data_IF_477469708783
#
_entry.id   IF_477469708783
#
_cell.length_a   1.000
_cell.length_b   1.000
_cell.length_c   1.000
_cell.angle_alpha   90.00
_cell.angle_beta   90.00
_cell.angle_gamma   90.00
#
_symmetry.space_group_name_H-M   'P 1'
#
loop_
_entity.id
_entity.type
_entity.pdbx_description
1 polymer ?
#
# COMPACT_ATOMS: atom_id res chain seq x y z
N UNK A 1 34.54 -33.04 26.48
CA UNK A 1 33.06 -33.73 26.93
C UNK A 1 32.02 -33.11 26.05
N UNK A 2 31.75 -33.26 24.88
CA UNK A 2 30.45 -34.70 24.31
C UNK A 2 29.35 -34.25 25.13
N UNK A 3 27.99 -34.43 24.32
CA UNK A 3 27.78 -34.99 22.68
C UNK A 3 26.79 -34.33 22.49
N UNK A 4 26.40 -33.91 21.35
CA UNK A 4 26.11 -34.41 20.14
C UNK A 4 24.34 -35.48 20.77
N UNK A 5 23.21 -34.69 19.76
CA UNK A 5 22.09 -36.28 19.55
C UNK A 5 21.39 -35.81 18.62
N UNK A 6 21.64 -35.86 17.17
CA UNK A 6 20.93 -35.92 15.82
C UNK A 6 19.58 -37.03 15.88
N UNK A 7 18.67 -36.29 15.01
CA UNK A 7 17.31 -37.41 14.93
C UNK A 7 17.52 -38.39 14.60
N UNK A 8 16.56 -39.55 14.35
CA UNK A 8 16.26 -40.75 13.24
C UNK A 8 14.78 -39.88 13.06
N UNK A 9 14.38 -40.49 11.43
CA UNK A 9 15.12 -41.13 10.63
C UNK A 9 13.07 -42.05 10.05
N UNK A 10 12.57 -41.74 9.39
CA UNK A 10 12.33 -43.20 8.72
C UNK A 10 11.04 -43.82 8.76
N UNK A 11 9.57 -43.82 8.68
CA UNK A 11 10.15 -44.68 7.03
C UNK A 11 8.58 -44.77 5.81
N UNK A 12 8.62 -44.80 4.79
CA UNK A 12 7.98 -45.33 4.03
C UNK A 12 7.74 -46.80 4.07
N UNK A 13 6.05 -47.24 3.57
CA UNK A 13 6.19 -48.21 3.50
C UNK A 13 5.37 -48.45 2.27
N UNK A 14 6.51 -49.48 0.99
CA UNK A 14 5.65 -49.94 0.30
C UNK A 14 4.81 -50.66 0.47
N UNK A 15 4.00 -51.60 -0.86
CA UNK A 15 3.20 -52.74 -0.86
C UNK A 15 2.19 -52.55 -1.40
N UNK A 16 1.46 -53.39 -2.28
CA UNK A 16 1.81 -54.22 -3.20
C UNK A 16 0.59 -54.64 -4.64
N UNK A 17 0.94 -54.26 -5.13
CA UNK A 17 0.46 -55.30 -6.61
C UNK A 17 0.01 -56.65 -6.24
N UNK A 18 -1.11 -56.67 -6.94
CA UNK A 18 -1.88 -57.81 -7.20
C UNK A 18 -2.94 -58.17 -8.60
N UNK A 19 -2.43 -58.62 -9.35
CA UNK A 19 -2.79 -58.97 -10.54
C UNK A 19 -4.38 -59.08 -9.94
N UNK A 20 -5.18 -59.40 -11.71
CA UNK A 20 -5.99 -60.29 -11.74
C UNK A 20 -7.51 -59.83 -12.58
N UNK A 21 -6.75 -60.46 -13.78
CA UNK A 21 -7.45 -61.31 -14.59
C UNK A 21 -8.86 -60.42 -15.42
N UNK A 22 -7.98 -60.59 -16.90
CA UNK A 22 -8.86 -61.07 -18.32
C UNK A 22 -10.58 -61.47 -18.20
N UNK A 23 -11.11 -60.53 -18.32
CA UNK A 23 -12.53 -61.05 -18.36
C UNK A 23 -13.27 -60.26 -19.37
N UNK A 24 -13.11 -61.30 -21.30
CA UNK A 24 -13.94 -60.96 -22.60
C UNK A 24 -15.25 -61.24 -22.10
N UNK A 25 -15.64 -59.95 -21.99
CA UNK A 25 -17.67 -60.27 -22.42
C UNK A 25 -17.85 -59.68 -23.82
N UNK A 26 -17.80 -59.94 -24.87
CA UNK A 26 -18.02 -59.86 -25.97
C UNK A 26 -20.05 -60.04 -26.18
N UNK A 27 -19.97 -58.36 -26.05
CA UNK A 27 -21.69 -58.25 -26.58
C UNK A 27 -22.30 -57.41 -27.28
N UNK A 28 -22.48 -57.64 -28.45
CA UNK A 28 -23.41 -57.14 -29.15
C UNK A 28 -23.77 -55.36 -29.40
N UNK A 29 -23.52 -55.56 -30.89
CA UNK A 29 -23.97 -54.40 -31.45
C UNK A 29 -24.91 -54.21 -31.25
N UNK A 30 -25.75 -53.07 -30.70
CA UNK A 30 -27.08 -52.06 -30.64
C UNK A 30 -26.62 -51.25 -31.44
N UNK A 31 -27.05 -51.43 -33.35
CA UNK A 31 -27.08 -50.05 -33.79
C UNK A 31 -28.55 -48.97 -33.58
N UNK A 32 -27.71 -47.79 -32.90
CA UNK A 32 -28.19 -46.97 -32.03
C UNK A 32 -28.39 -46.15 -33.68
N UNK A 33 -29.21 -46.10 -33.92
CA UNK A 33 -29.70 -44.99 -34.89
C UNK A 33 -29.30 -43.34 -34.84
N UNK A 34 -28.34 -42.62 -35.38
CA UNK A 34 -27.76 -41.17 -34.72
C UNK A 34 -28.81 -40.50 -35.09
N UNK A 35 -29.52 -39.98 -34.49
CA UNK A 35 -30.21 -38.87 -34.95
C UNK A 35 -29.27 -37.13 -35.41
N UNK A 36 -29.91 -37.47 -36.79
CA UNK A 36 -29.17 -35.97 -37.79
C UNK A 36 -29.05 -34.87 -36.73
N UNK A 37 -28.33 -33.67 -36.71
CA UNK A 37 -28.07 -32.70 -36.16
C UNK A 37 -28.60 -31.34 -37.51
N UNK A 38 -30.36 -31.64 -37.38
CA UNK A 38 -30.52 -30.50 -38.16
C UNK A 38 -30.96 -29.60 -37.31
N UNK A 39 -30.87 -28.40 -36.77
CA UNK A 39 -31.55 -27.37 -36.15
C UNK A 39 -30.59 -26.75 -35.26
N UNK A 40 -29.49 -26.61 -35.14
CA UNK A 40 -28.75 -25.70 -33.89
C UNK A 40 -27.90 -24.55 -34.47
N UNK A 41 -27.98 -24.30 -35.63
CA UNK A 41 -27.79 -22.89 -36.68
C UNK A 41 -28.32 -21.65 -36.54
N UNK A 42 -29.50 -21.33 -35.58
CA UNK A 42 -30.30 -20.31 -35.57
C UNK A 42 -30.41 -19.47 -34.34
N UNK A 43 -29.61 -19.69 -33.42
CA UNK A 43 -29.67 -18.92 -32.11
C UNK A 43 -28.34 -17.97 -31.69
N UNK A 44 -27.32 -18.13 -32.76
CA UNK A 44 -26.24 -17.37 -32.53
C UNK A 44 -26.23 -16.23 -32.68
N UNK A 45 -26.55 -15.25 -33.87
CA UNK A 45 -26.63 -14.59 -34.07
C UNK A 45 -27.00 -12.85 -33.49
N UNK A 46 -27.80 -13.32 -31.90
CA UNK A 46 -28.17 -12.16 -31.29
C UNK A 46 -27.14 -12.19 -30.06
N UNK A 47 -26.29 -12.72 -30.15
CA UNK A 47 -25.31 -12.73 -28.61
C UNK A 47 -24.23 -12.07 -29.08
N UNK A 48 -23.66 -11.26 -30.21
CA UNK A 48 -22.60 -11.21 -30.94
C UNK A 48 -22.63 -9.61 -30.30
N UNK A 49 -23.08 -8.74 -30.22
CA UNK A 49 -23.30 -7.42 -30.04
C UNK A 49 -23.45 -7.30 -28.35
N UNK A 50 -24.26 -8.15 -27.93
CA UNK A 50 -24.02 -7.92 -26.34
C UNK A 50 -23.12 -8.44 -25.31
N UNK A 51 -22.47 -9.39 -26.03
CA UNK A 51 -20.78 -10.37 -25.68
C UNK A 51 -19.90 -8.64 -25.89
N UNK A 52 -20.04 -8.17 -27.04
CA UNK A 52 -19.01 -6.96 -27.24
C UNK A 52 -19.30 -5.79 -26.43
N UNK A 53 -20.60 -5.23 -26.17
CA UNK A 53 -20.93 -4.19 -25.21
C UNK A 53 -20.42 -4.53 -23.89
N UNK A 54 -20.74 -6.04 -22.88
CA UNK A 54 -20.29 -6.25 -22.07
C UNK A 54 -18.56 -6.25 -21.88
N UNK A 55 -18.04 -6.85 -22.95
CA UNK A 55 -16.57 -6.26 -22.43
C UNK A 55 -16.22 -4.95 -22.66
N UNK A 56 -16.66 -4.60 -23.19
CA UNK A 56 -16.56 -2.72 -23.53
C UNK A 56 -16.65 -2.13 -21.90
N UNK A 57 -17.74 -2.48 -21.27
CA UNK A 57 -18.34 -2.06 -20.09
C UNK A 57 -16.88 -2.53 -19.00
N UNK A 58 -16.85 -3.83 -18.98
CA UNK A 58 -15.80 -4.81 -18.18
C UNK A 58 -13.89 -3.70 -18.21
N UNK A 59 -13.86 -3.81 -19.56
CA UNK A 59 -12.72 -2.62 -19.81
C UNK A 59 -12.75 -1.42 -19.23
N UNK A 60 -13.89 -0.78 -19.46
CA UNK A 60 -13.45 0.84 -19.26
C UNK A 60 -13.94 0.87 -17.13
N UNK A 61 -14.70 -0.45 -16.77
CA UNK A 61 -14.18 -0.14 -15.33
C UNK A 61 -13.24 -0.82 -14.25
N UNK A 62 -12.13 -0.98 -15.77
CA UNK A 62 -11.23 -1.26 -15.04
C UNK A 62 -9.95 -0.14 -14.60
N UNK A 63 -10.55 0.62 -15.10
CA UNK A 63 -9.73 2.02 -15.10
C UNK A 63 -9.93 2.71 -13.43
N UNK A 64 -9.96 2.00 -12.36
CA UNK A 64 -9.65 2.41 -11.08
C UNK A 64 -8.77 3.58 -10.27
N UNK A 65 -8.82 4.60 -9.71
CA UNK A 65 -7.82 5.92 -9.57
C UNK A 65 -6.81 4.80 -8.53
N UNK A 66 -5.67 4.86 -7.84
CA UNK A 66 -4.54 4.34 -7.51
C UNK A 66 -3.85 5.60 -6.43
N UNK A 67 -3.99 5.07 -5.25
CA UNK A 67 -3.50 5.92 -4.25
C UNK A 67 -1.80 5.69 -4.11
N UNK A 68 -0.93 6.56 -3.69
CA UNK A 68 0.40 6.18 -3.60
C UNK A 68 0.82 7.15 -2.35
N UNK A 69 1.15 6.35 -1.26
CA UNK A 69 1.72 7.13 0.13
C UNK A 69 3.52 7.16 -0.23
N UNK A 70 4.10 8.03 -0.08
CA UNK A 70 5.98 8.18 -0.33
C UNK A 70 5.66 8.94 1.42
N UNK A 71 6.67 8.33 1.52
CA UNK A 71 7.96 9.04 2.92
C UNK A 71 7.59 8.64 4.42
N UNK A 72 7.22 9.54 5.08
CA UNK A 72 7.05 8.70 6.37
C UNK A 72 5.43 8.62 6.70
N UNK A 73 4.70 7.10 7.00
CA UNK A 73 3.60 6.89 7.73
C UNK A 73 3.53 7.38 9.08
N UNK A 74 2.53 8.45 9.16
CA UNK A 74 2.13 8.58 10.93
C UNK A 74 1.32 7.25 11.59
N UNK A 75 1.77 7.07 12.34
CA UNK A 75 1.34 5.94 13.20
C UNK A 75 -0.53 6.71 13.75
N UNK A 76 -1.60 5.85 13.80
CA UNK A 76 -2.56 7.06 14.42
C UNK A 76 -2.44 6.99 16.33
N UNK A 77 -2.37 8.32 16.64
CA UNK A 77 -2.34 8.68 17.90
C UNK A 77 -0.82 8.89 18.07
N UNK A 78 -0.33 8.60 17.56
CA UNK A 78 1.42 8.98 17.95
C UNK A 78 1.48 10.48 18.38
N UNK A 79 1.41 11.29 17.76
CA UNK A 79 1.44 12.67 18.02
C UNK A 79 0.46 13.01 19.33
N UNK A 80 -0.31 12.19 20.01
CA UNK A 80 -0.89 12.25 21.44
C UNK A 80 0.42 11.46 22.23
N UNK A 81 1.24 10.63 22.13
CA UNK A 81 1.75 9.90 22.93
C UNK A 81 3.09 10.49 23.25
N UNK A 82 3.23 11.67 22.54
CA UNK A 82 4.07 12.96 22.61
C UNK A 82 3.99 13.88 23.52
N UNK A 83 4.44 13.91 24.82
CA UNK A 83 3.43 15.71 25.69
C UNK A 83 5.18 16.13 25.49
N UNK A 84 4.62 17.59 25.50
CA UNK A 84 6.01 18.47 25.56
C UNK A 84 6.45 18.25 27.17
N UNK A 85 7.99 18.31 26.95
CA UNK A 85 9.04 17.88 27.60
C UNK A 85 9.42 16.46 27.52
N UNK A 86 8.46 15.33 26.90
CA UNK A 86 9.10 14.26 26.22
C UNK A 86 10.74 13.79 26.10
N UNK A 87 11.19 13.33 26.01
CA UNK A 87 12.56 12.89 25.51
C UNK A 87 12.91 12.57 24.12
N UNK A 88 13.81 12.51 24.11
CA UNK A 88 13.88 12.18 22.08
C UNK A 88 14.16 10.91 22.18
N UNK A 89 14.78 9.79 22.92
CA UNK A 89 14.69 8.93 22.73
C UNK A 89 12.97 8.19 22.72
N UNK A 90 12.35 8.78 23.81
CA UNK A 90 10.87 8.03 23.50
C UNK A 90 10.16 8.35 22.04
N UNK A 91 10.09 9.48 21.62
CA UNK A 91 10.24 10.59 19.64
C UNK A 91 10.31 9.45 19.44
N UNK A 92 11.21 8.56 19.14
CA UNK A 92 12.17 7.94 18.44
C UNK A 92 11.47 6.97 18.69
N UNK A 93 11.13 6.02 20.44
CA UNK A 93 10.27 4.79 20.65
C UNK A 93 8.93 4.84 19.48
N UNK A 94 8.36 6.05 19.51
CA UNK A 94 6.94 6.36 19.25
C UNK A 94 6.92 6.52 17.83
N UNK A 95 7.75 7.18 17.47
CA UNK A 95 7.99 7.69 15.62
C UNK A 95 8.63 6.96 14.94
N UNK A 96 9.88 6.71 15.38
CA UNK A 96 11.14 5.85 14.77
C UNK A 96 11.52 6.77 14.23
N UNK A 97 12.44 7.02 13.05
CA UNK A 97 13.45 7.48 12.26
C UNK A 97 12.99 8.47 11.90
N UNK A 98 13.26 9.76 11.94
CA UNK A 98 12.96 11.08 11.17
C UNK A 98 13.48 11.09 9.90
N UNK A 99 12.44 11.51 8.83
CA UNK A 99 12.66 11.75 7.52
C UNK A 99 14.85 12.73 7.32
N UNK A 100 14.49 13.60 7.99
CA UNK A 100 15.11 14.41 8.14
C UNK A 100 15.44 14.90 9.59
N UNK A 101 16.55 15.39 9.85
CA UNK A 101 16.98 16.39 11.15
C UNK A 101 17.91 17.52 11.13
N UNK A 102 17.44 18.57 11.78
CA UNK A 102 18.30 20.20 11.45
C UNK A 102 18.51 20.60 12.73
N UNK A 103 19.55 21.44 12.50
CA UNK A 103 19.95 21.73 14.11
C UNK A 103 19.75 23.60 13.67
N UNK A 104 18.30 23.65 14.61
CA UNK A 104 18.05 25.66 14.63
C UNK A 104 19.03 25.85 15.79
N UNK A 105 18.13 26.15 16.95
CA UNK A 105 17.50 26.59 18.28
C UNK A 105 17.57 25.77 19.32
N UNK A 106 18.19 24.53 18.40
CA UNK A 106 18.08 23.10 19.46
C UNK A 106 17.61 22.08 17.96
N UNK A 107 17.90 20.71 17.97
CA UNK A 107 17.34 19.63 17.16
C UNK A 107 15.96 19.76 16.74
N UNK A 108 16.05 19.41 15.63
CA UNK A 108 14.39 19.39 15.30
C UNK A 108 14.53 18.10 14.20
N UNK A 109 13.60 17.25 14.40
CA UNK A 109 13.12 15.87 13.64
C UNK A 109 11.99 16.41 12.74
N UNK A 110 12.08 16.07 11.61
CA UNK A 110 11.26 16.02 10.20
C UNK A 110 10.90 14.96 10.13
N UNK A 111 9.21 14.44 9.89
CA UNK A 111 9.08 13.62 9.92
C UNK A 111 8.18 14.05 8.16
N UNK A 112 8.16 13.46 6.85
CA UNK A 112 7.78 14.27 5.99
C UNK A 112 6.80 13.00 5.45
N UNK A 113 5.76 13.26 4.73
CA UNK A 113 4.60 12.39 4.43
C UNK A 113 3.98 13.19 3.29
N UNK A 114 3.55 12.12 2.01
CA UNK A 114 3.05 13.03 0.73
C UNK A 114 2.38 11.70 0.32
N UNK A 115 1.11 12.29 0.32
CA UNK A 115 -0.17 11.42 -0.72
C UNK A 115 -0.51 11.42 -1.98
N UNK A 116 0.19 10.96 -2.89
CA UNK A 116 -0.53 11.27 -4.60
C UNK A 116 -1.68 10.42 -5.25
N UNK A 117 -2.42 10.88 -5.76
CA UNK A 117 -3.45 9.76 -6.33
C UNK A 117 -2.96 10.18 -8.48
N UNK A 118 -3.57 8.86 -8.73
CA UNK A 118 -3.97 8.93 -10.12
C UNK A 118 -4.99 8.47 -10.43
N UNK A 119 -5.89 9.70 -10.99
CA UNK A 119 -7.17 9.45 -11.61
C UNK A 119 -7.88 8.33 -12.27
N UNK A 120 -6.87 8.24 -13.47
CA UNK A 120 -7.16 7.73 -14.36
C UNK A 120 -4.99 6.98 -14.56
N UNK A 121 -5.04 5.58 -15.47
CA UNK A 121 -3.79 4.74 -15.96
C UNK A 121 -3.16 5.80 -16.64
N UNK A 122 -3.63 6.55 -17.59
CA UNK A 122 -2.97 7.65 -18.38
C UNK A 122 -2.40 9.19 -18.23
N UNK A 123 -3.00 9.01 -16.59
CA UNK A 123 -2.80 10.79 -16.25
C UNK A 123 -1.40 10.57 -14.92
N UNK A 124 -0.63 11.53 -15.32
CA UNK A 124 0.31 11.75 -14.12
C UNK A 124 -0.65 11.83 -12.72
N UNK A 125 0.72 11.22 -11.42
CA UNK A 125 0.18 11.02 -10.35
C UNK A 125 0.43 13.12 -9.98
N UNK A 126 -1.17 13.17 -9.24
CA UNK A 126 -1.05 14.64 -8.36
C UNK A 126 -0.88 14.52 -6.88
N UNK A 127 0.19 15.30 -6.15
CA UNK A 127 0.05 15.16 -5.05
C UNK A 127 -1.42 15.65 -4.30
N UNK A 128 -2.14 15.45 -3.57
CA UNK A 128 -2.98 15.64 -2.94
C UNK A 128 -2.92 15.99 -1.41
N UNK A 129 -1.98 15.32 -0.80
CA UNK A 129 -1.61 15.58 1.12
C UNK A 129 -0.31 15.71 0.92
N UNK A 130 0.01 17.09 1.74
CA UNK A 130 1.37 16.88 1.87
C UNK A 130 1.74 17.35 3.10
N UNK A 131 2.17 15.91 4.16
CA UNK A 131 2.70 16.71 5.72
C UNK A 131 4.18 16.51 6.24
N UNK A 132 4.51 18.09 6.95
CA UNK A 132 5.64 17.68 7.49
C UNK A 132 5.59 18.00 9.57
N UNK A 133 5.02 17.02 9.77
CA UNK A 133 5.54 17.18 11.54
C UNK A 133 7.21 17.11 11.83
N UNK A 134 6.72 17.97 12.74
CA UNK A 134 8.39 18.72 13.36
C UNK A 134 7.77 19.09 14.53
N UNK A 135 9.39 18.23 15.57
CA UNK A 135 9.06 17.75 16.84
C UNK A 135 10.78 19.16 17.02
N UNK A 136 10.36 19.68 17.60
CA UNK A 136 11.69 20.57 18.53
C UNK A 136 11.76 20.57 19.68
N UNK A 137 13.57 20.37 19.82
CA UNK A 137 13.74 19.85 21.29
C UNK A 137 14.73 21.21 21.64
N UNK A 138 14.31 21.27 22.97
CA UNK A 138 15.36 22.52 23.77
C UNK A 138 17.04 21.60 23.65
N UNK A 139 17.76 22.23 24.48
CA UNK A 139 19.32 21.83 24.57
C UNK A 139 19.24 20.53 25.68
N UNK A 140 18.61 20.28 26.34
CA UNK A 140 18.42 18.96 26.98
C UNK A 140 17.51 18.21 26.32
N UNK A 141 17.61 18.41 24.86
CA UNK A 141 17.27 17.16 24.36
C UNK A 141 15.46 16.69 24.64
N UNK A 142 15.05 17.46 25.32
CA UNK A 142 13.22 17.37 25.26
C UNK A 142 12.55 17.82 24.99
N UNK A 143 11.32 17.20 24.07
CA UNK A 143 10.15 18.38 23.21
C UNK A 143 9.99 19.50 24.11
N UNK A 144 9.90 20.48 23.16
CA UNK A 144 9.71 22.17 23.12
C UNK A 144 8.71 22.07 23.07
N UNK A 145 8.06 21.82 21.76
CA UNK A 145 7.09 22.34 20.72
C UNK A 145 7.00 21.15 19.43
N UNK A 146 5.68 21.03 19.20
CA UNK A 146 4.66 20.41 18.24
C UNK A 146 4.38 21.13 16.77
N UNK A 147 4.59 20.62 16.10
CA UNK A 147 3.87 21.03 14.35
C UNK A 147 3.87 20.05 13.97
N UNK A 148 2.62 20.64 13.06
CA UNK A 148 2.22 19.47 11.97
C UNK A 148 1.45 20.55 10.30
N UNK A 149 3.00 20.48 9.65
CA UNK A 149 2.69 21.31 8.61
C UNK A 149 1.83 21.18 7.34
N UNK A 150 0.96 21.67 7.14
CA UNK A 150 0.51 20.97 5.82
C UNK A 150 0.27 22.05 4.64
N UNK A 151 -0.29 21.91 3.63
CA UNK A 151 -0.90 23.16 2.52
C UNK A 151 -2.67 22.95 2.58
N UNK A 152 -2.86 23.81 2.90
CA UNK A 152 -4.12 24.62 3.14
C UNK A 152 -4.08 26.04 2.35
N UNK A 153 -4.58 25.75 0.87
CA UNK A 153 -5.02 27.36 0.02
C UNK A 153 -3.85 27.38 -0.56
N UNK A 154 -2.88 26.64 -0.66
CA UNK A 154 -1.52 26.78 -1.16
C UNK A 154 -0.57 27.80 -0.09
N UNK A 155 -1.21 28.10 0.67
CA UNK A 155 -0.13 28.50 2.43
C UNK A 155 -0.22 26.82 3.33
N UNK A 156 1.58 27.14 3.57
CA UNK A 156 1.77 26.46 4.88
C UNK A 156 1.04 26.52 6.26
N UNK A 157 0.20 25.80 6.26
CA UNK A 157 -0.75 25.89 7.74
C UNK A 157 -0.39 24.77 8.93
N UNK A 158 -0.01 25.55 10.05
CA UNK A 158 0.53 24.20 11.01
C UNK A 158 -1.04 23.72 11.71
N UNK A 159 -1.44 22.60 11.84
CA UNK A 159 -2.63 21.84 11.81
C UNK A 159 -3.04 22.09 13.65
N UNK A 160 -1.61 21.90 14.28
CA UNK A 160 -1.78 21.73 15.79
C UNK A 160 -1.99 23.02 16.22
N UNK A 161 -1.00 24.26 16.04
CA UNK A 161 -1.52 25.11 16.43
C UNK A 161 -2.57 26.14 15.83
N UNK A 162 -3.32 25.87 14.50
CA UNK A 162 -4.10 26.38 13.56
C UNK A 162 -3.39 27.91 13.03
N UNK A 163 -2.45 27.79 13.13
CA UNK A 163 -1.98 29.97 12.25
C UNK A 163 -1.35 29.27 10.87
N UNK A 164 -1.17 30.15 10.15
CA UNK A 164 -0.83 30.12 9.38
C UNK A 164 1.02 30.80 9.93
N UNK A 165 1.47 29.60 9.20
CA UNK A 165 3.46 30.02 9.34
C UNK A 165 3.66 31.54 8.56
N UNK A 166 3.53 32.59 9.36
CA UNK A 166 3.97 34.29 8.80
C UNK A 166 5.13 34.16 9.09
N UNK A 167 5.76 33.44 9.68
CA UNK A 167 6.79 34.51 10.08
C UNK A 167 8.13 33.66 10.52
N UNK A 168 9.09 34.70 9.31
CA UNK A 168 10.94 34.17 9.52
C UNK A 168 11.81 33.14 9.15
N UNK A 169 12.00 32.55 10.41
CA UNK A 169 13.28 31.20 9.99
C UNK A 169 12.65 30.05 9.99
N UNK A 170 11.49 29.96 10.19
CA UNK A 170 10.38 28.54 9.85
C UNK A 170 9.97 28.29 8.03
N UNK A 171 9.69 29.78 7.77
CA UNK A 171 9.33 29.69 6.56
C UNK A 171 10.65 29.05 5.38
N UNK A 172 11.89 29.81 6.10
CA UNK A 172 12.69 29.61 5.20
C UNK A 172 13.19 28.48 4.95
N UNK A 173 12.90 27.18 5.90
CA UNK A 173 13.04 25.92 5.99
C UNK A 173 11.72 24.70 5.36
N UNK A 174 10.83 24.93 5.63
CA UNK A 174 9.75 24.84 5.06
C UNK A 174 9.30 25.04 3.59
N UNK A 175 9.62 26.19 3.08
CA UNK A 175 9.14 26.28 1.70
C UNK A 175 10.35 25.71 0.87
N UNK A 176 11.32 25.35 0.82
CA UNK A 176 12.22 24.58 0.22
C UNK A 176 11.67 23.39 0.20
N UNK A 177 11.30 22.80 1.17
CA UNK A 177 10.98 21.89 1.93
C UNK A 177 9.94 20.82 0.99
N UNK A 178 9.08 21.97 1.04
CA UNK A 178 7.78 21.38 0.13
C UNK A 178 7.86 21.80 -1.47
N UNK A 179 8.47 22.66 -1.99
CA UNK A 179 8.63 23.16 -3.31
C UNK A 179 9.72 21.64 -3.52
N UNK A 180 10.76 20.85 -3.11
CA UNK A 180 11.40 19.62 -3.08
C UNK A 180 10.37 18.54 -3.07
N UNK A 181 9.31 18.39 -2.26
CA UNK A 181 8.39 17.56 -2.52
C UNK A 181 7.19 17.54 -3.74
N UNK A 182 7.24 18.65 -4.16
CA UNK A 182 5.64 19.34 -5.18
C UNK A 182 6.13 18.93 -6.68
N UNK A 183 7.68 19.04 -6.99
CA UNK A 183 8.20 18.79 -7.92
C UNK A 183 8.39 17.08 -8.65
N UNK A 184 7.04 16.94 -9.04
CA UNK A 184 7.21 15.80 -9.39
C UNK A 184 6.18 15.36 -10.64
#
# INVERSE_FOLDING_TARGET
MLQSASPPGTSTPRAMQEDGQLRMTVTSQTRSSAPSPRGLRARWRGVRPAAGLALLCIALAACTGEQFQKGYILPPGALEQIPIGASQDQVLIVMGTPSTVATLDGEVFYYISQRSERKVAFMNQQVVDQRVIAIYFDKKRQVRRLANYGLQDGKIFDFISRTTATSGQELSYLTPLFKLLSFN
#
